data_IF_117072541354
#
_entry.id   IF_117072541354
#
_cell.length_a   1.000
_cell.length_b   1.000
_cell.length_c   1.000
_cell.angle_alpha   90.00
_cell.angle_beta   90.00
_cell.angle_gamma   90.00
#
_symmetry.space_group_name_H-M   'P 1'
#
loop_
_entity.id
_entity.type
_entity.pdbx_description
1 polymer ?
#
# COMPACT_ATOMS: atom_id res chain seq x y z
N UNK A 1 14.15 -14.88 -44.52
CA UNK A 1 14.88 -13.84 -43.93
C UNK A 1 15.90 -13.73 -43.66
N UNK A 2 17.06 -13.34 -44.34
CA UNK A 2 18.43 -13.42 -44.00
C UNK A 2 18.52 -13.51 -42.97
N UNK A 3 19.42 -13.93 -41.91
CA UNK A 3 20.05 -13.92 -40.65
C UNK A 3 21.33 -13.26 -41.03
N UNK A 4 21.04 -12.30 -39.87
CA UNK A 4 22.88 -11.22 -39.70
C UNK A 4 23.82 -12.04 -39.69
N UNK A 5 24.87 -11.61 -40.15
CA UNK A 5 26.18 -12.26 -39.70
C UNK A 5 26.71 -11.30 -38.95
N UNK A 6 27.25 -11.46 -37.79
CA UNK A 6 28.00 -10.49 -36.90
C UNK A 6 29.39 -10.26 -37.01
N UNK A 7 30.07 -9.75 -37.88
CA UNK A 7 31.50 -9.32 -37.96
C UNK A 7 31.73 -8.79 -36.90
N UNK A 8 33.15 -8.71 -36.45
CA UNK A 8 33.90 -8.24 -35.73
C UNK A 8 33.19 -6.67 -35.60
N UNK A 9 33.59 -5.76 -36.82
CA UNK A 9 33.16 -4.60 -36.86
C UNK A 9 31.77 -4.22 -36.41
N UNK A 10 30.61 -5.04 -36.74
CA UNK A 10 29.26 -4.90 -35.97
C UNK A 10 29.18 -4.96 -34.58
N UNK A 11 29.97 -5.57 -34.28
CA UNK A 11 30.29 -5.90 -32.62
C UNK A 11 30.60 -4.94 -32.05
N UNK A 12 31.83 -4.20 -32.55
CA UNK A 12 32.59 -3.00 -32.03
C UNK A 12 31.48 -1.61 -31.41
N UNK A 13 30.44 -1.93 -33.16
CA UNK A 13 30.47 -0.38 -33.42
C UNK A 13 28.52 -0.39 -32.52
N UNK A 14 28.15 -1.71 -32.04
CA UNK A 14 27.27 -2.12 -31.02
C UNK A 14 27.52 -1.83 -29.74
N UNK A 15 28.79 -2.35 -29.70
CA UNK A 15 28.75 -1.81 -28.36
C UNK A 15 29.50 -0.29 -27.70
N UNK A 16 29.76 0.56 -28.93
CA UNK A 16 30.13 1.93 -28.73
C UNK A 16 28.78 2.21 -28.85
N UNK A 17 27.89 2.37 -29.97
CA UNK A 17 26.85 2.94 -29.83
C UNK A 17 25.75 2.68 -28.92
N UNK A 18 25.85 1.51 -28.40
CA UNK A 18 24.42 0.86 -27.09
C UNK A 18 24.13 1.78 -25.88
N UNK A 19 25.38 1.97 -24.98
CA UNK A 19 25.45 2.47 -23.98
C UNK A 19 24.25 3.73 -24.38
N UNK A 20 24.77 4.52 -24.76
CA UNK A 20 24.37 6.09 -24.98
C UNK A 20 22.94 6.50 -26.19
N UNK A 21 21.97 5.49 -26.73
CA UNK A 21 21.05 5.67 -27.51
C UNK A 21 19.84 4.61 -27.27
N UNK A 22 18.58 4.57 -27.36
CA UNK A 22 17.76 3.58 -27.88
C UNK A 22 18.06 2.31 -28.79
N UNK A 23 17.44 1.64 -28.33
CA UNK A 23 17.87 0.39 -29.60
C UNK A 23 17.20 0.44 -31.00
N UNK A 24 16.40 1.64 -31.28
CA UNK A 24 15.67 1.88 -32.38
C UNK A 24 16.72 2.63 -32.65
N UNK A 25 17.23 3.40 -32.55
CA UNK A 25 18.35 4.83 -33.07
C UNK A 25 19.38 3.96 -33.33
N UNK A 26 19.96 3.16 -32.94
CA UNK A 26 21.11 1.98 -32.90
C UNK A 26 20.54 0.84 -34.16
N UNK A 27 19.32 0.60 -33.87
CA UNK A 27 18.86 -0.27 -35.09
C UNK A 27 18.97 0.99 -36.70
N UNK A 28 18.49 1.71 -36.43
CA UNK A 28 18.58 2.77 -37.85
C UNK A 28 19.87 3.08 -37.96
N UNK A 29 20.87 3.14 -37.60
CA UNK A 29 22.19 3.72 -37.66
C UNK A 29 22.91 2.25 -38.56
N UNK A 30 22.44 1.30 -37.76
CA UNK A 30 23.48 0.09 -38.31
C UNK A 30 22.15 -0.74 -39.27
N UNK A 31 21.46 0.00 -39.81
CA UNK A 31 20.22 -1.06 -41.37
C UNK A 31 19.60 -2.53 -40.17
N UNK A 32 19.67 -2.57 -38.83
CA UNK A 32 19.51 -3.63 -38.09
C UNK A 32 17.69 -3.49 -37.65
N UNK A 33 17.30 -4.49 -37.48
CA UNK A 33 15.59 -4.40 -36.47
C UNK A 33 15.79 -3.91 -35.12
N UNK A 34 15.32 -3.31 -34.58
CA UNK A 34 15.07 -3.12 -33.21
C UNK A 34 15.41 -4.19 -32.16
N UNK A 35 14.64 -5.53 -32.49
CA UNK A 35 15.00 -6.73 -32.17
C UNK A 35 16.09 -7.62 -32.09
N UNK A 36 16.81 -7.42 -33.04
CA UNK A 36 18.08 -8.01 -33.53
C UNK A 36 18.85 -6.95 -32.42
N UNK A 37 18.92 -6.03 -32.72
CA UNK A 37 19.63 -5.30 -31.62
C UNK A 37 19.54 -5.53 -29.98
N UNK A 38 18.58 -5.44 -29.52
CA UNK A 38 17.54 -6.06 -28.05
C UNK A 38 18.68 -7.38 -27.83
N UNK A 39 18.45 -8.45 -28.84
CA UNK A 39 18.90 -10.13 -28.80
C UNK A 39 20.80 -9.91 -28.70
N UNK A 40 21.26 -8.95 -29.38
CA UNK A 40 22.43 -8.75 -29.76
C UNK A 40 23.28 -8.24 -28.30
N UNK A 41 22.72 -7.23 -28.03
CA UNK A 41 22.95 -6.53 -27.10
C UNK A 41 22.91 -7.55 -25.62
N UNK A 42 21.69 -8.37 -25.25
CA UNK A 42 21.71 -9.30 -24.17
C UNK A 42 22.72 -10.55 -24.33
N UNK A 43 22.96 -10.78 -25.31
CA UNK A 43 23.83 -12.23 -25.81
C UNK A 43 25.21 -11.62 -25.01
N UNK A 44 25.97 -10.37 -25.41
CA UNK A 44 27.28 -9.36 -24.85
C UNK A 44 26.88 -8.81 -23.90
N UNK A 45 25.85 -8.69 -23.29
CA UNK A 45 26.13 -8.41 -21.69
C UNK A 45 25.86 -6.26 -21.89
N UNK A 46 25.42 -5.65 -22.63
CA UNK A 46 25.55 -4.78 -22.83
C UNK A 46 24.27 -4.08 -21.90
N UNK A 47 24.60 -3.15 -21.24
CA UNK A 47 23.97 -2.43 -20.43
C UNK A 47 23.98 -1.00 -21.05
N UNK A 48 22.80 0.45 -20.51
CA UNK A 48 22.62 1.58 -21.09
C UNK A 48 23.24 1.86 -19.95
N UNK A 49 24.16 3.11 -20.13
CA UNK A 49 25.22 4.22 -19.45
C UNK A 49 24.08 4.85 -18.28
N UNK A 50 25.16 5.47 -17.37
CA UNK A 50 23.92 6.29 -15.99
C UNK A 50 23.98 7.47 -17.16
N UNK A 51 24.12 8.21 -17.93
CA UNK A 51 24.10 9.98 -18.64
C UNK A 51 23.04 9.17 -19.48
N UNK A 52 22.68 8.33 -19.82
CA UNK A 52 21.41 7.14 -20.90
C UNK A 52 20.03 7.54 -19.90
N UNK A 53 20.26 6.59 -18.88
CA UNK A 53 19.00 6.68 -17.92
C UNK A 53 18.85 7.68 -17.27
N UNK A 54 19.66 9.00 -17.14
CA UNK A 54 19.54 10.52 -16.84
C UNK A 54 18.53 10.90 -17.93
N UNK A 55 19.18 11.11 -19.28
CA UNK A 55 18.34 11.72 -20.55
C UNK A 55 16.71 11.16 -20.73
N UNK A 56 16.42 12.19 -20.98
CA UNK A 56 14.83 12.38 -21.44
C UNK A 56 14.57 10.76 -22.89
N UNK A 57 16.20 10.78 -23.84
CA UNK A 57 16.38 9.97 -24.49
C UNK A 57 15.90 8.08 -23.85
N UNK A 58 15.23 8.25 -22.74
CA UNK A 58 15.48 6.53 -21.81
C UNK A 58 13.98 6.04 -21.86
N UNK A 59 12.88 7.30 -22.20
CA UNK A 59 11.88 7.09 -21.58
C UNK A 59 11.22 7.11 -20.81
N UNK A 60 12.21 6.99 -19.64
CA UNK A 60 11.45 6.82 -18.20
C UNK A 60 10.96 8.12 -17.76
N UNK A 61 9.81 8.39 -17.08
CA UNK A 61 9.30 9.13 -16.70
C UNK A 61 9.31 9.52 -15.32
N UNK A 62 10.04 11.19 -15.26
CA UNK A 62 10.33 11.62 -14.18
C UNK A 62 9.06 12.28 -13.72
N UNK A 63 9.13 12.65 -12.39
CA UNK A 63 8.09 13.22 -11.64
C UNK A 63 8.08 15.01 -12.27
N UNK A 64 7.23 15.48 -13.26
CA UNK A 64 7.33 17.25 -13.13
C UNK A 64 7.73 17.05 -15.01
N UNK A 65 8.46 15.87 -15.48
CA UNK A 65 8.77 16.31 -16.69
C UNK A 65 7.75 15.84 -17.35
N UNK A 66 7.55 16.33 -18.61
CA UNK A 66 6.12 16.25 -19.70
C UNK A 66 7.37 15.88 -21.14
N UNK A 67 6.86 14.38 -21.30
CA UNK A 67 7.41 14.06 -22.65
C UNK A 67 6.49 13.89 -23.74
N UNK A 68 6.60 14.51 -25.06
CA UNK A 68 5.50 14.96 -25.94
C UNK A 68 4.51 13.57 -26.25
N UNK A 69 5.53 12.56 -26.01
CA UNK A 69 5.26 11.22 -26.23
C UNK A 69 3.87 10.70 -25.32
N UNK A 70 4.22 10.80 -24.20
CA UNK A 70 3.78 10.77 -22.67
C UNK A 70 1.91 11.73 -23.38
N UNK A 71 2.03 12.85 -23.57
CA UNK A 71 0.97 13.55 -23.57
C UNK A 71 0.38 13.02 -24.97
N UNK A 72 0.86 12.72 -25.68
CA UNK A 72 -0.42 12.27 -26.89
C UNK A 72 -1.11 10.94 -26.59
N UNK A 73 -0.63 10.15 -25.58
CA UNK A 73 -1.32 8.96 -25.16
C UNK A 73 -1.98 8.93 -24.33
N UNK A 74 -1.55 9.87 -23.08
CA UNK A 74 -2.30 10.15 -21.98
C UNK A 74 -3.74 10.46 -21.54
N UNK A 75 -4.74 9.76 -20.70
CA UNK A 75 -6.04 10.10 -21.12
C UNK A 75 -6.47 11.62 -20.39
N UNK A 76 -7.50 12.11 -21.26
CA UNK A 76 -6.93 13.98 -21.27
C UNK A 76 -8.24 13.99 -20.31
N UNK A 77 -8.35 15.14 -19.48
CA UNK A 77 -9.45 15.67 -18.47
C UNK A 77 -10.70 15.54 -19.62
N UNK A 78 -11.89 14.95 -18.93
CA UNK A 78 -13.05 15.25 -19.93
C UNK A 78 -13.31 14.05 -20.78
N UNK A 79 -12.28 13.23 -21.39
CA UNK A 79 -12.13 12.30 -22.38
C UNK A 79 -13.48 11.23 -21.60
N UNK A 80 -14.55 11.03 -22.59
CA UNK A 80 -15.13 9.89 -22.24
C UNK A 80 -15.05 8.73 -22.68
N UNK A 81 -14.39 7.49 -21.61
CA UNK A 81 -14.12 6.28 -22.08
C UNK A 81 -14.72 5.65 -23.18
N UNK A 82 -14.18 4.36 -23.93
CA UNK A 82 -15.05 4.06 -25.14
C UNK A 82 -16.49 3.25 -24.78
N UNK A 83 -15.77 2.98 -23.00
CA UNK A 83 -16.95 1.74 -22.17
C UNK A 83 -17.92 2.78 -21.51
N UNK A 84 -17.97 4.16 -21.30
CA UNK A 84 -18.89 4.71 -21.33
C UNK A 84 -20.90 4.64 -21.32
N UNK A 85 -21.28 4.67 -20.19
CA UNK A 85 -22.49 4.13 -20.77
C UNK A 85 -23.11 2.38 -20.76
N UNK A 86 -22.07 1.90 -21.00
CA UNK A 86 -22.10 0.44 -21.04
C UNK A 86 -22.40 -0.12 -20.63
N UNK A 87 -23.65 -1.19 -20.34
CA UNK A 87 -24.51 -2.22 -18.94
C UNK A 87 -23.98 -3.07 -19.19
N UNK A 88 -23.30 -3.60 -18.39
CA UNK A 88 -23.00 -5.48 -18.80
C UNK A 88 -22.39 -5.95 -19.83
N UNK A 89 -20.99 -5.11 -19.88
CA UNK A 89 -19.80 -5.63 -20.55
C UNK A 89 -19.80 -7.27 -20.70
N UNK A 90 -20.15 -7.86 -21.66
CA UNK A 90 -19.83 -9.14 -21.61
C UNK A 90 -18.45 -9.13 -22.13
N UNK A 91 -16.94 -9.69 -21.49
CA UNK A 91 -15.95 -10.32 -21.92
C UNK A 91 -15.95 -11.34 -22.77
N UNK A 92 -15.65 -11.40 -24.00
CA UNK A 92 -15.55 -12.28 -24.89
C UNK A 92 -15.21 -13.50 -24.92
N UNK A 93 -14.86 -14.95 -25.75
CA UNK A 93 -14.29 -15.93 -24.90
C UNK A 93 -14.46 -16.70 -24.48
N UNK A 94 -13.31 -17.16 -23.65
CA UNK A 94 -13.23 -17.89 -22.12
C UNK A 94 -13.78 -17.79 -21.26
N UNK A 95 -13.82 -16.10 -21.19
CA UNK A 95 -13.66 -15.51 -19.88
C UNK A 95 -14.88 -16.00 -19.22
N UNK A 96 -16.00 -16.31 -19.25
CA UNK A 96 -17.04 -16.86 -18.58
C UNK A 96 -16.60 -18.68 -17.54
N UNK A 97 -15.16 -18.65 -18.19
CA UNK A 97 -15.12 -19.85 -17.62
C UNK A 97 -14.16 -19.60 -16.45
N UNK A 98 -13.74 -18.08 -16.45
CA UNK A 98 -12.55 -18.12 -15.39
C UNK A 98 -13.36 -16.82 -14.93
N UNK A 99 -14.40 -16.19 -14.14
CA UNK A 99 -15.31 -15.27 -13.89
C UNK A 99 -14.82 -15.77 -12.47
N UNK A 100 -14.38 -14.79 -11.03
CA UNK A 100 -15.80 -15.18 -9.75
C UNK A 100 -16.65 -15.28 -9.69
N UNK A 101 -16.74 -16.51 -9.02
CA UNK A 101 -17.86 -16.88 -8.71
C UNK A 101 -18.63 -16.42 -7.27
N UNK A 102 -19.42 -15.57 -6.99
CA UNK A 102 -20.30 -15.06 -5.56
C UNK A 102 -20.05 -16.10 -4.59
N UNK A 103 -18.85 -15.88 -3.49
CA UNK A 103 -18.74 -17.23 -2.43
C UNK A 103 -17.38 -18.12 -3.17
N UNK A 104 -17.09 -18.25 -4.13
CA UNK A 104 -16.23 -19.16 -4.84
C UNK A 104 -14.89 -19.39 -4.21
N UNK A 105 -14.58 -20.08 -3.65
CA UNK A 105 -12.60 -20.42 -2.87
C UNK A 105 -11.80 -20.73 -4.06
N UNK A 106 -11.31 -20.21 -4.47
CA UNK A 106 -10.43 -20.24 -5.42
C UNK A 106 -9.38 -19.56 -5.44
N UNK A 107 -8.06 -19.85 -5.67
CA UNK A 107 -6.82 -19.14 -6.14
C UNK A 107 -6.28 -18.83 -4.80
N UNK A 108 -6.20 -17.33 -4.38
CA UNK A 108 -5.69 -16.85 -3.28
C UNK A 108 -6.82 -16.77 -1.96
N UNK A 109 -8.31 -17.19 -2.78
CA UNK A 109 -9.22 -17.27 -1.30
C UNK A 109 -9.12 -18.58 -0.68
N UNK A 110 -8.38 -19.95 -1.44
CA UNK A 110 -7.99 -21.12 -0.97
C UNK A 110 -6.73 -20.79 0.13
N UNK A 111 -5.45 -20.66 -0.72
CA UNK A 111 -4.51 -20.13 0.01
C UNK A 111 -4.34 -19.35 1.48
N UNK A 112 -5.11 -18.44 1.32
CA UNK A 112 -5.69 -17.49 2.88
C UNK A 112 -5.97 -17.50 3.04
N UNK A 113 -7.10 -19.14 3.21
CA UNK A 113 -7.82 -19.83 3.78
C UNK A 113 -7.79 -19.97 5.01
N UNK A 114 -8.10 -19.35 6.55
CA UNK A 114 -7.93 -20.12 7.92
C UNK A 114 -9.06 -20.32 8.44
N UNK A 115 -9.24 -21.92 9.02
CA UNK A 115 -10.42 -23.03 9.39
C UNK A 115 -10.76 -21.77 10.51
N UNK A 116 -12.12 -22.01 11.40
CA UNK A 116 -12.48 -21.41 12.70
C UNK A 116 -11.89 -21.96 13.45
N UNK A 117 -11.93 -21.18 14.51
CA UNK A 117 -10.65 -21.72 15.99
C UNK A 117 -9.35 -20.85 15.71
N UNK A 118 -8.86 -20.52 14.23
CA UNK A 118 -7.57 -20.52 13.64
C UNK A 118 -6.96 -19.05 14.65
N UNK A 119 -6.15 -18.59 14.95
CA UNK A 119 -5.57 -17.74 16.04
C UNK A 119 -4.42 -16.48 14.80
N UNK A 120 -4.56 -15.23 15.14
CA UNK A 120 -3.87 -14.30 14.56
C UNK A 120 -4.01 -13.13 15.53
N UNK A 121 -2.51 -12.18 15.08
CA UNK A 121 -1.90 -11.41 15.66
C UNK A 121 -2.65 -10.19 14.66
N UNK A 122 -3.75 -9.18 15.72
CA UNK A 122 -4.13 -8.27 14.72
C UNK A 122 -3.44 -7.13 14.81
N UNK A 123 -3.16 -6.42 13.76
CA UNK A 123 -2.54 -4.71 13.58
C UNK A 123 -2.38 -4.04 14.31
N UNK A 124 -3.20 -4.12 15.66
CA UNK A 124 -3.09 -3.58 17.03
C UNK A 124 -2.64 -4.38 18.27
N UNK A 125 -1.76 -5.54 17.59
CA UNK A 125 -0.91 -6.52 18.28
C UNK A 125 -2.46 -7.09 19.31
N UNK A 126 -3.44 -7.13 19.11
CA UNK A 126 -4.04 -8.43 19.68
C UNK A 126 -4.73 -9.77 19.36
N UNK A 127 -4.36 -10.81 20.11
CA UNK A 127 -4.41 -12.33 19.86
C UNK A 127 -6.06 -11.91 19.25
N UNK A 128 -6.38 -12.37 18.22
CA UNK A 128 -7.98 -12.73 17.48
C UNK A 128 -7.82 -14.03 16.94
N UNK A 129 -9.35 -14.85 17.79
CA UNK A 129 -9.83 -15.86 17.12
C UNK A 129 -11.07 -16.20 16.00
N UNK A 130 -10.89 -16.72 14.82
CA UNK A 130 -11.57 -16.63 13.70
C UNK A 130 -12.65 -17.25 14.24
N UNK A 131 -13.93 -16.59 14.55
CA UNK A 131 -15.44 -17.57 15.37
C UNK A 131 -16.58 -17.74 14.03
N UNK A 132 -16.59 -16.88 13.02
CA UNK A 132 -17.42 -17.23 12.03
C UNK A 132 -16.86 -17.02 10.62
N UNK A 133 -17.43 -17.91 9.69
CA UNK A 133 -17.40 -17.63 8.12
C UNK A 133 -18.39 -17.20 7.26
N UNK A 134 -19.52 -17.19 8.38
CA UNK A 134 -20.71 -16.85 8.02
C UNK A 134 -20.93 -15.11 6.71
N UNK A 135 -21.03 -14.96 5.98
CA UNK A 135 -21.05 -13.83 4.88
C UNK A 135 -21.90 -12.60 5.35
N UNK A 136 -23.12 -13.63 5.62
CA UNK A 136 -24.07 -12.93 6.14
C UNK A 136 -24.40 -11.39 7.03
N UNK A 137 -23.35 -11.85 8.27
CA UNK A 137 -22.97 -11.27 9.18
C UNK A 137 -22.38 -9.80 8.75
N UNK A 138 -23.08 -8.55 9.31
CA UNK A 138 -22.55 -7.38 9.25
C UNK A 138 -23.07 -6.49 10.24
N UNK A 139 -21.14 -6.00 10.35
CA UNK A 139 -20.15 -5.89 9.96
C UNK A 139 -19.46 -7.19 10.02
N UNK A 140 -18.57 -7.38 9.05
CA UNK A 140 -18.47 -8.93 9.00
C UNK A 140 -17.17 -9.53 10.52
N UNK A 141 -17.46 -9.61 11.22
CA UNK A 141 -17.27 -9.89 12.54
C UNK A 141 -16.13 -11.40 12.85
N UNK A 142 -15.49 -11.61 11.79
CA UNK A 142 -14.77 -13.02 11.54
C UNK A 142 -13.95 -13.29 12.46
N UNK A 143 -13.29 -12.43 12.64
CA UNK A 143 -12.07 -12.30 13.78
C UNK A 143 -12.53 -11.74 15.02
N UNK A 144 -12.41 -12.06 16.16
CA UNK A 144 -12.39 -11.54 17.62
C UNK A 144 -11.81 -11.67 18.43
N UNK A 145 -11.32 -10.23 19.04
CA UNK A 145 -10.12 -10.92 19.84
C UNK A 145 -10.45 -11.76 21.33
N UNK A 146 -9.56 -12.40 21.60
CA UNK A 146 -9.61 -13.37 22.35
C UNK A 146 -10.07 -13.07 23.80
N UNK A 147 -9.55 -11.94 24.27
CA UNK A 147 -9.63 -11.13 25.46
C UNK A 147 -11.06 -10.96 25.51
N UNK A 148 -11.80 -10.39 24.91
CA UNK A 148 -13.22 -10.25 24.81
C UNK A 148 -13.85 -11.83 25.00
N UNK A 149 -14.06 -12.64 24.24
CA UNK A 149 -14.42 -14.03 24.08
C UNK A 149 -13.87 -14.34 25.40
N UNK A 150 -12.94 -14.52 26.51
CA UNK A 150 -12.82 -14.86 27.49
C UNK A 150 -13.65 -13.91 28.63
N UNK A 151 -14.02 -12.78 28.22
CA UNK A 151 -14.43 -12.11 29.42
C UNK A 151 -16.53 -12.24 29.25
N UNK A 152 -16.84 -12.47 27.71
CA UNK A 152 -17.90 -12.49 27.31
C UNK A 152 -18.31 -14.06 27.80
N UNK A 153 -17.72 -14.90 27.93
CA UNK A 153 -17.84 -16.22 28.48
C UNK A 153 -18.48 -16.33 29.53
N UNK A 154 -17.77 -15.67 30.85
CA UNK A 154 -17.71 -15.53 32.12
C UNK A 154 -19.27 -14.81 32.34
N UNK A 155 -19.20 -13.52 31.91
CA UNK A 155 -20.22 -12.38 32.00
C UNK A 155 -20.96 -12.31 31.36
N UNK A 156 -21.39 -12.89 29.85
CA UNK A 156 -22.15 -12.77 28.62
C UNK A 156 -21.92 -11.71 28.04
N UNK A 157 -23.16 -10.63 27.42
CA UNK A 157 -22.81 -9.68 26.31
C UNK A 157 -22.10 -8.57 26.70
N UNK A 158 -20.74 -7.66 26.57
CA UNK A 158 -20.64 -6.57 26.72
C UNK A 158 -21.31 -5.54 26.60
N UNK A 159 -22.06 -5.15 28.01
CA UNK A 159 -22.99 -3.95 27.80
C UNK A 159 -22.73 -3.01 26.63
N UNK A 160 -23.63 -2.21 26.58
CA UNK A 160 -23.58 -1.29 25.68
C UNK A 160 -22.60 0.53 26.21
N UNK A 161 -21.78 1.02 25.37
CA UNK A 161 -20.79 1.90 25.55
C UNK A 161 -19.77 1.23 26.41
N UNK A 162 -19.45 -0.19 26.58
CA UNK A 162 -18.40 -0.39 27.70
C UNK A 162 -17.04 -0.81 26.30
N UNK A 163 -16.13 -1.63 26.96
CA UNK A 163 -15.29 -1.94 26.36
C UNK A 163 -14.20 -2.93 27.03
N UNK A 164 -13.98 -3.93 26.45
CA UNK A 164 -12.94 -5.10 27.32
C UNK A 164 -11.71 -4.57 26.59
N UNK A 165 -10.86 -4.43 27.78
CA UNK A 165 -9.43 -4.14 27.67
C UNK A 165 -8.28 -4.91 29.10
N UNK A 166 -7.40 -5.19 28.33
CA UNK A 166 -6.40 -5.59 29.61
C UNK A 166 -6.04 -4.34 30.50
N UNK A 167 -5.45 -4.89 31.64
CA UNK A 167 -5.32 -3.97 33.03
C UNK A 167 -4.06 -3.86 32.44
N UNK A 168 -3.26 -3.03 33.15
CA UNK A 168 -2.19 -2.23 32.46
C UNK A 168 -1.05 -3.28 32.83
N UNK A 169 -0.42 -3.28 31.81
CA UNK A 169 0.73 -4.10 32.20
C UNK A 169 0.53 -5.62 31.73
N UNK A 170 -0.86 -6.21 31.62
CA UNK A 170 -0.65 -7.28 31.74
C UNK A 170 -1.42 -7.86 30.35
N UNK A 171 -1.10 -7.14 29.07
CA UNK A 171 -1.32 -7.32 27.65
C UNK A 171 -0.49 -8.37 27.64
N UNK A 172 -0.85 -9.65 26.32
CA UNK A 172 -0.31 -10.71 25.91
C UNK A 172 -1.06 -11.08 24.67
N UNK A 173 -0.39 -11.75 24.05
CA UNK A 173 -0.75 -12.48 22.91
C UNK A 173 -0.89 -13.86 23.09
N UNK A 174 -0.46 -14.82 24.24
CA UNK A 174 -0.29 -16.10 24.83
C UNK A 174 -1.81 -16.02 24.85
N UNK A 175 -2.00 -17.19 24.33
CA UNK A 175 -3.80 -17.70 24.60
C UNK A 175 -4.11 -18.48 25.97
N UNK A 176 -3.00 -19.01 26.35
CA UNK A 176 -3.38 -19.61 27.98
C UNK A 176 -3.15 -18.76 29.03
N UNK A 177 -2.70 -17.46 28.50
CA UNK A 177 -2.43 -16.24 29.85
C UNK A 177 -3.68 -15.27 29.98
N UNK A 178 -4.61 -15.35 28.03
CA UNK A 178 -6.05 -14.52 28.52
C UNK A 178 -6.54 -15.22 29.21
N UNK A 179 -6.72 -14.58 30.75
CA UNK A 179 -7.48 -15.16 31.85
C UNK A 179 -8.63 -14.03 32.25
N UNK A 180 -9.67 -14.57 32.53
CA UNK A 180 -10.59 -13.04 33.28
C UNK A 180 -9.53 -12.27 34.19
N UNK A 181 -8.99 -12.84 35.30
CA UNK A 181 -8.33 -11.58 36.17
C UNK A 181 -7.42 -10.81 35.06
N UNK A 182 -7.05 -11.01 34.00
CA UNK A 182 -6.01 -9.59 33.73
C UNK A 182 -7.18 -8.82 32.79
N UNK A 183 -8.24 -9.35 32.25
CA UNK A 183 -9.22 -8.61 31.50
C UNK A 183 -10.40 -7.42 32.46
N UNK A 184 -10.28 -6.54 32.01
CA UNK A 184 -11.51 -4.91 32.45
C UNK A 184 -12.81 -5.31 31.10
N UNK A 185 -14.08 -5.16 31.70
CA UNK A 185 -15.09 -4.56 31.15
C UNK A 185 -15.06 -3.21 31.64
N UNK A 186 -14.47 -1.62 30.89
CA UNK A 186 -14.68 -0.40 31.15
C UNK A 186 -15.72 0.14 30.21
N UNK A 187 -15.79 1.56 31.24
CA UNK A 187 -16.85 2.23 30.08
C UNK A 187 -16.08 3.12 28.90
N UNK A 188 -15.81 3.03 28.00
CA UNK A 188 -15.48 4.10 26.78
C UNK A 188 -14.68 5.09 27.27
N UNK A 189 -15.94 6.13 28.37
CA UNK A 189 -14.81 7.35 28.84
C UNK A 189 -13.85 6.60 29.88
N UNK A 190 -13.95 6.09 30.60
CA UNK A 190 -12.72 5.42 31.79
C UNK A 190 -11.69 4.73 30.95
N UNK A 191 -12.20 3.94 29.75
CA UNK A 191 -10.82 4.30 28.64
C UNK A 191 -9.92 5.05 28.24
N UNK A 192 -10.80 5.90 27.69
CA UNK A 192 -10.26 7.31 27.38
C UNK A 192 -9.81 8.01 28.17
N UNK A 193 -9.89 8.18 29.09
CA UNK A 193 -8.85 8.90 30.61
C UNK A 193 -8.12 8.08 30.76
N UNK A 194 -7.51 6.62 30.80
CA UNK A 194 -6.43 5.65 30.90
C UNK A 194 -5.49 6.28 29.98
N UNK A 195 -6.05 6.22 28.73
CA UNK A 195 -5.27 6.41 27.82
C UNK A 195 -4.76 7.76 27.05
N UNK A 196 -5.68 8.77 27.71
CA UNK A 196 -5.62 9.88 27.59
C UNK A 196 -3.97 10.75 27.97
N UNK A 197 -2.92 11.29 27.56
CA UNK A 197 -1.62 11.59 27.60
C UNK A 197 -1.67 12.43 28.84
N UNK A 198 -2.41 13.15 29.10
CA UNK A 198 -2.38 14.13 29.98
C UNK A 198 -2.18 13.73 31.52
N UNK A 199 -3.38 12.12 31.17
CA UNK A 199 -3.62 11.44 32.52
C UNK A 199 -1.85 10.38 32.55
N UNK A 200 -1.44 9.82 31.58
CA UNK A 200 -0.78 9.06 31.92
C UNK A 200 1.02 9.97 31.74
N UNK A 201 1.18 10.95 31.18
CA UNK A 201 2.31 11.85 31.45
C UNK A 201 1.53 12.95 31.92
N UNK A 202 1.31 13.56 32.94
CA UNK A 202 0.99 15.19 33.28
C UNK A 202 2.39 15.82 32.72
N UNK A 203 3.95 15.63 33.34
CA UNK A 203 4.59 16.84 32.92
C UNK A 203 4.72 16.47 31.21
N UNK A 204 4.86 16.26 30.57
CA UNK A 204 4.36 16.07 29.00
C UNK A 204 3.35 16.64 28.74
N UNK A 205 2.43 16.55 29.31
CA UNK A 205 1.67 17.46 28.63
C UNK A 205 1.47 18.52 28.68
N UNK A 206 1.76 19.19 30.49
CA UNK A 206 2.49 20.59 30.38
C UNK A 206 3.36 21.14 29.00
N UNK A 207 4.45 20.27 29.09
CA UNK A 207 5.01 20.76 27.65
C UNK A 207 4.56 21.09 26.49
N UNK A 208 3.54 20.36 25.99
CA UNK A 208 2.79 20.60 24.92
C UNK A 208 2.45 21.54 24.95
N UNK A 209 1.99 21.94 26.49
CA UNK A 209 0.55 23.32 26.78
C UNK A 209 1.66 24.32 26.46
N UNK A 210 2.62 24.43 26.99
CA UNK A 210 3.85 25.73 26.87
C UNK A 210 4.42 25.73 25.78
N UNK A 211 4.63 24.46 24.69
CA UNK A 211 5.10 24.59 23.40
C UNK A 211 3.73 25.96 22.67
N UNK A 212 2.58 25.52 22.88
CA UNK A 212 1.71 25.96 22.46
C UNK A 212 1.19 27.24 22.66
N UNK A 213 1.67 27.71 24.08
CA UNK A 213 1.88 29.23 24.10
C UNK A 213 3.04 29.84 23.78
N UNK A 214 4.33 29.40 23.81
CA UNK A 214 4.86 30.03 22.97
C UNK A 214 4.73 30.07 21.62
N UNK A 215 4.80 28.89 20.88
CA UNK A 215 4.09 29.50 19.43
C UNK A 215 2.72 30.23 19.07
N UNK A 216 1.63 30.53 19.95
CA UNK A 216 0.65 31.31 19.94
C UNK A 216 1.40 32.77 19.95
N UNK A 217 2.24 32.84 21.06
CA UNK A 217 3.24 34.09 21.41
C UNK A 217 4.26 34.61 19.91
N UNK A 218 4.83 34.01 19.38
CA UNK A 218 5.88 33.92 18.39
C UNK A 218 4.91 34.55 17.07
N UNK A 219 3.50 33.63 17.21
CA UNK A 219 2.55 34.03 15.63
C UNK A 219 2.25 35.52 15.86
N UNK A 220 2.32 35.70 17.15
CA UNK A 220 1.49 37.42 17.49
C UNK A 220 2.39 38.11 17.66
N UNK A 221 3.80 37.85 17.86
CA UNK A 221 5.02 38.92 17.25
C UNK A 221 5.48 39.29 16.06
N UNK A 222 5.21 37.99 15.46
CA UNK A 222 5.50 37.93 14.00
C UNK A 222 4.51 39.10 13.34
N UNK A 223 3.28 38.83 13.21
CA UNK A 223 1.72 39.42 12.61
C UNK A 223 2.11 41.06 13.05
N UNK A 224 2.33 41.21 13.96
CA UNK A 224 2.57 42.61 14.70
C UNK A 224 3.60 43.29 13.76
N UNK A 225 4.96 42.18 13.30
CA UNK A 225 6.18 43.15 13.00
C UNK A 225 5.57 43.30 11.20
N UNK A 226 4.85 42.33 10.68
CA UNK A 226 4.02 42.39 9.25
C UNK A 226 3.45 43.61 9.38
N UNK A 227 2.39 43.83 10.07
CA UNK A 227 1.22 45.00 10.27
C UNK A 227 1.97 46.43 10.15
N UNK A 228 2.95 46.59 10.96
CA UNK A 228 4.17 47.54 11.19
C UNK A 228 5.09 48.12 9.79
N UNK A 229 5.06 46.81 8.44
CA UNK A 229 6.08 47.02 7.32
C UNK A 229 5.95 47.10 6.10
N UNK A 230 4.12 47.99 6.40
CA UNK A 230 3.07 48.17 5.45
C UNK A 230 2.85 49.44 5.71
#
# INVERSE_FOLDING_TARGET
MSRIQWTPALLEQLRSLYPDNTAEVVGELMGLRTSQVYNKAAQLRLTKSPEFWESDRSGRIARGTTNPAMAATRFKAGQTPWNSGKRGWQAGGRSAETRFKKGQMLGAAQHNYKPIGSLRISGDGYLERKVTDDPSIYPARRWVAVHRLVWEKENGPIPEGHVVVFKLGMATTDPEQITLDKVDCITRAENMRRNSFRTRNPELAGLYQLKGAINRQINRIAKKAESKNV
#
